data_IF_919846015949
#
_entry.id   IF_919846015949
#
_cell.length_a   1.000
_cell.length_b   1.000
_cell.length_c   1.000
_cell.angle_alpha   90.00
_cell.angle_beta   90.00
_cell.angle_gamma   90.00
#
_symmetry.space_group_name_H-M   'P 1'
#
loop_
_entity.id
_entity.type
_entity.pdbx_description
1 polymer ?
#
# COMPACT_ATOMS: atom_id res chain seq x y z
N UNK A 1 17.40 60.11 2.03
CA UNK A 1 17.59 58.54 2.68
C UNK A 1 16.05 57.81 2.96
N UNK A 2 15.37 58.02 2.27
CA UNK A 2 14.18 57.71 1.47
C UNK A 2 14.51 56.00 0.82
N UNK A 3 13.42 55.24 1.70
CA UNK A 3 12.73 54.54 1.28
C UNK A 3 11.97 53.21 2.18
N UNK A 4 10.45 53.09 2.54
CA UNK A 4 9.67 52.22 3.00
C UNK A 4 9.93 50.55 2.54
N UNK A 5 9.56 50.02 3.82
CA UNK A 5 9.53 47.99 3.67
C UNK A 5 8.74 47.31 2.32
N UNK A 6 9.42 46.50 2.13
CA UNK A 6 8.54 45.66 1.19
C UNK A 6 8.27 44.22 1.44
N UNK A 7 7.27 44.17 1.98
CA UNK A 7 6.28 43.06 0.96
C UNK A 7 6.42 42.05 1.73
N UNK A 8 5.49 41.30 2.57
CA UNK A 8 4.71 39.80 3.15
C UNK A 8 4.40 39.26 1.64
N UNK A 9 4.80 38.07 1.39
CA UNK A 9 4.70 37.30 0.84
C UNK A 9 3.79 36.19 1.11
N UNK A 10 2.38 36.48 1.41
CA UNK A 10 1.52 35.04 1.82
C UNK A 10 1.42 34.15 0.85
N UNK A 11 0.88 32.83 1.19
CA UNK A 11 -0.07 31.82 0.11
C UNK A 11 1.04 31.25 -0.95
N UNK A 12 1.43 30.22 -1.21
CA UNK A 12 0.96 29.16 -2.11
C UNK A 12 0.29 27.75 -1.31
N UNK A 13 -0.29 27.52 -1.25
CA UNK A 13 -1.73 25.97 -0.82
C UNK A 13 -1.43 25.83 -2.31
N UNK A 14 -0.68 24.62 -2.65
CA UNK A 14 -0.85 23.52 -3.27
C UNK A 14 -1.98 23.13 -3.81
N UNK A 15 -2.40 23.58 -4.18
CA UNK A 15 -3.97 22.93 -4.58
C UNK A 15 -3.49 21.78 -5.83
N UNK A 16 -2.25 20.52 -5.49
CA UNK A 16 -2.35 19.64 -6.44
C UNK A 16 -3.58 19.12 -6.73
N UNK A 17 -4.42 19.33 -7.72
CA UNK A 17 -5.51 18.36 -8.31
C UNK A 17 -4.75 17.93 -9.48
N UNK A 18 -3.88 17.08 -9.07
CA UNK A 18 -3.58 15.90 -10.35
C UNK A 18 -3.85 15.56 -10.78
N UNK A 19 -4.41 16.39 -12.08
CA UNK A 19 -5.08 15.50 -13.45
C UNK A 19 -4.24 14.94 -14.25
N UNK A 20 -3.63 13.56 -13.68
CA UNK A 20 -3.32 12.74 -14.06
C UNK A 20 -4.23 12.35 -15.58
N UNK A 21 -3.94 12.54 -16.81
CA UNK A 21 -3.86 11.69 -17.74
C UNK A 21 -4.20 10.10 -17.45
N UNK A 22 -5.57 9.41 -17.65
CA UNK A 22 -5.37 8.24 -17.61
C UNK A 22 -4.12 7.43 -18.47
N UNK A 23 -3.29 7.04 -17.59
CA UNK A 23 -2.46 5.65 -18.53
C UNK A 23 -2.57 4.96 -19.20
N UNK A 24 -2.65 5.01 -20.14
CA UNK A 24 -3.21 3.62 -20.84
C UNK A 24 -2.21 2.48 -20.94
N UNK A 25 -2.05 2.13 -20.20
CA UNK A 25 -1.59 0.39 -19.50
C UNK A 25 -2.68 -0.32 -19.76
N UNK A 26 -2.01 -1.54 -20.06
CA UNK A 26 -2.38 -2.85 -20.66
C UNK A 26 -3.07 -3.52 -19.60
N UNK A 27 -4.09 -4.12 -19.71
CA UNK A 27 -5.11 -4.60 -18.60
C UNK A 27 -4.97 -5.57 -17.42
N UNK A 28 -4.89 -5.64 -16.39
CA UNK A 28 -4.34 -6.63 -15.57
C UNK A 28 -5.44 -7.31 -15.46
N UNK A 29 -4.35 -8.86 -15.31
CA UNK A 29 -5.20 -10.28 -15.35
C UNK A 29 -4.45 -10.98 -13.99
N UNK A 30 -5.21 -11.69 -12.87
CA UNK A 30 -4.74 -12.37 -12.42
C UNK A 30 -5.00 -13.75 -12.82
N UNK A 31 -3.90 -15.01 -12.63
CA UNK A 31 -3.96 -16.17 -13.16
C UNK A 31 -3.58 -16.93 -11.43
N UNK A 32 -3.75 -18.06 -12.29
CA UNK A 32 -3.11 -19.16 -11.16
C UNK A 32 -4.15 -19.02 -9.74
N UNK A 33 -5.30 -20.25 -9.90
CA UNK A 33 -6.40 -19.78 -9.20
C UNK A 33 -6.11 -21.30 -8.31
N UNK A 34 -5.17 -22.21 -8.71
CA UNK A 34 -5.15 -23.82 -8.51
C UNK A 34 -5.60 -23.95 -6.45
N UNK A 35 -4.47 -22.77 -6.01
CA UNK A 35 -5.02 -23.17 -4.41
C UNK A 35 -6.29 -21.71 -4.17
N UNK A 36 -6.68 -20.95 -5.02
CA UNK A 36 -7.79 -20.33 -4.48
C UNK A 36 -8.88 -20.68 -4.20
N UNK A 37 -9.42 -19.79 -2.86
CA UNK A 37 -10.57 -20.16 -2.86
C UNK A 37 -11.44 -18.97 -2.36
N UNK A 38 -12.62 -19.26 -2.48
CA UNK A 38 -13.96 -17.38 -2.26
C UNK A 38 -13.81 -17.57 -0.62
N UNK A 39 -13.69 -16.49 0.34
CA UNK A 39 -13.86 -16.63 1.18
C UNK A 39 -13.76 -14.99 1.93
N UNK A 40 -14.53 -14.84 2.66
CA UNK A 40 -14.95 -13.34 3.25
C UNK A 40 -14.01 -13.35 4.87
N UNK A 41 -13.09 -14.27 5.15
CA UNK A 41 -12.27 -13.85 6.66
C UNK A 41 -11.26 -12.94 6.40
N UNK A 42 -11.20 -12.17 7.23
CA UNK A 42 -10.34 -11.23 7.37
C UNK A 42 -8.92 -11.87 7.20
N UNK A 43 -8.31 -12.87 7.74
CA UNK A 43 -7.41 -13.57 8.15
C UNK A 43 -6.92 -14.19 6.91
N UNK A 44 -7.95 -14.82 6.01
CA UNK A 44 -7.19 -15.33 4.70
C UNK A 44 -6.91 -14.56 3.37
N UNK A 45 -7.95 -12.73 3.64
CA UNK A 45 -7.12 -11.69 2.78
C UNK A 45 -6.04 -11.48 3.26
N UNK A 46 -5.48 -11.04 4.59
CA UNK A 46 -4.24 -10.79 5.09
C UNK A 46 -3.40 -11.67 4.82
N UNK A 47 -3.19 -12.83 4.78
CA UNK A 47 -2.53 -13.97 4.52
C UNK A 47 -2.04 -13.78 2.84
N UNK A 48 -3.19 -13.54 2.17
CA UNK A 48 -3.00 -13.21 0.89
C UNK A 48 -2.17 -11.89 0.75
N UNK A 49 -2.54 -10.52 1.27
CA UNK A 49 -2.26 -9.86 1.23
C UNK A 49 -0.66 -9.79 1.68
N UNK A 50 0.14 -10.71 2.33
CA UNK A 50 1.44 -11.07 3.46
C UNK A 50 1.91 -11.62 2.08
N UNK A 51 1.69 -12.67 1.40
CA UNK A 51 2.24 -13.58 0.68
C UNK A 51 2.93 -12.78 -0.62
N UNK A 52 2.10 -11.39 -0.86
CA UNK A 52 2.38 -10.74 -1.81
C UNK A 52 3.81 -9.78 -1.56
N UNK A 53 3.30 -9.48 -0.20
CA UNK A 53 4.16 -8.27 0.37
C UNK A 53 5.92 -9.30 0.42
N UNK A 54 6.22 -10.31 0.66
CA UNK A 54 6.83 -11.31 1.15
C UNK A 54 7.82 -11.78 -0.82
N UNK A 55 6.66 -11.97 -1.66
CA UNK A 55 6.66 -11.94 -3.28
C UNK A 55 7.81 -10.99 -3.80
N UNK A 56 7.33 -9.87 -3.13
CA UNK A 56 7.73 -8.18 -3.97
C UNK A 56 8.98 -8.12 -3.19
N UNK A 57 8.90 -8.23 -1.91
CA UNK A 57 10.20 -8.18 -1.10
C UNK A 57 11.29 -8.70 -1.42
N UNK A 58 11.19 -10.05 -2.07
CA UNK A 58 11.82 -11.41 -2.10
C UNK A 58 12.97 -10.70 -3.81
N UNK A 59 11.98 -10.42 -4.37
CA UNK A 59 12.31 -10.27 -6.45
C UNK A 59 12.39 -8.62 -6.32
N UNK A 60 12.23 -8.06 -5.87
CA UNK A 60 11.80 -6.77 -6.30
C UNK A 60 12.23 -5.72 -4.88
N UNK A 61 13.28 -6.08 -4.41
CA UNK A 61 13.52 -4.75 -3.57
C UNK A 61 13.77 -3.45 -3.61
N UNK A 62 14.16 -3.32 -4.44
CA UNK A 62 14.01 -1.62 -4.23
C UNK A 62 13.11 -0.44 -4.71
N UNK A 63 11.97 -1.23 -4.84
CA UNK A 63 10.71 -0.67 -5.14
C UNK A 63 9.84 -1.12 -4.62
N UNK A 64 10.17 -2.46 -3.57
CA UNK A 64 9.10 -3.12 -2.81
C UNK A 64 8.24 -1.92 -1.72
N UNK A 65 9.05 -1.05 -0.81
CA UNK A 65 9.07 0.03 -0.23
C UNK A 65 7.59 0.84 -0.90
N UNK A 66 8.00 1.81 -2.41
CA UNK A 66 6.61 2.70 -2.47
C UNK A 66 5.91 1.59 -3.36
N UNK A 67 5.97 0.85 -3.53
CA UNK A 67 5.15 -0.33 -4.53
C UNK A 67 3.94 -0.96 -3.44
N UNK A 68 4.88 -1.79 -1.81
CA UNK A 68 3.39 -1.81 -1.19
C UNK A 68 3.13 -0.41 -0.34
N UNK A 69 3.23 0.52 -0.04
CA UNK A 69 2.76 2.13 0.44
C UNK A 69 1.61 1.96 -0.64
N UNK A 70 1.50 1.99 -1.88
CA UNK A 70 0.47 2.69 -2.72
C UNK A 70 -0.70 1.38 -2.96
N UNK A 71 0.26 -0.11 -2.89
CA UNK A 71 -1.02 -1.16 -2.61
C UNK A 71 -1.30 -1.06 -1.36
N UNK A 72 -1.45 -0.98 -0.79
CA UNK A 72 -2.17 -0.92 1.03
C UNK A 72 -3.12 0.41 0.88
N UNK A 73 -2.06 1.22 0.49
CA UNK A 73 -3.14 2.79 0.62
C UNK A 73 -4.61 2.85 -0.18
N UNK A 74 -3.81 1.68 -1.92
CA UNK A 74 -5.32 1.45 -2.51
C UNK A 74 -6.35 0.31 -2.28
N UNK A 75 -5.73 -0.48 -1.24
CA UNK A 75 -6.53 -1.54 -0.73
C UNK A 75 -7.50 -0.89 0.34
N UNK A 76 -6.91 -0.11 1.65
CA UNK A 76 -7.36 0.43 1.88
C UNK A 76 -9.20 1.12 1.89
N UNK A 77 -8.70 2.10 0.55
CA UNK A 77 -9.76 2.70 -0.49
C UNK A 77 -11.10 1.68 -0.64
N UNK A 78 -10.55 0.69 -1.47
CA UNK A 78 -11.04 0.02 -2.70
C UNK A 78 -12.04 -1.27 -2.04
N UNK A 79 -11.44 -2.23 -0.40
CA UNK A 79 -11.26 -3.45 -0.67
C UNK A 79 -12.73 -3.10 0.54
N UNK A 80 -13.86 -4.36 0.20
CA UNK A 80 -14.73 -4.40 1.38
C UNK A 80 -14.01 -5.18 2.85
N UNK A 81 -14.42 -4.56 3.98
CA UNK A 81 -13.96 -4.93 4.90
C UNK A 81 -11.93 -4.39 5.16
N UNK A 82 -11.73 -3.50 4.30
CA UNK A 82 -10.38 -3.38 4.57
C UNK A 82 -9.55 -2.99 5.70
N UNK A 83 -10.53 -2.56 6.85
CA UNK A 83 -9.46 -2.13 7.87
C UNK A 83 -9.58 -3.44 8.76
N UNK A 84 -10.71 -4.73 9.16
CA UNK A 84 -10.37 -5.39 9.25
C UNK A 84 -9.15 -6.27 8.94
N UNK A 85 -9.10 -6.45 7.37
CA UNK A 85 -8.09 -7.01 7.20
C UNK A 85 -6.68 -6.43 7.23
N UNK A 86 -6.75 -5.00 7.63
CA UNK A 86 -5.25 -4.62 7.32
C UNK A 86 -5.24 -4.40 8.92
N UNK A 87 -5.68 -4.60 9.84
CA UNK A 87 -5.46 -4.43 11.29
C UNK A 87 -4.86 -6.37 11.51
N UNK A 88 -5.22 -7.08 10.92
CA UNK A 88 -5.47 -8.47 10.68
C UNK A 88 -4.09 -9.16 10.26
N UNK A 89 -3.67 -7.77 9.00
CA UNK A 89 -1.98 -8.07 8.45
C UNK A 89 -0.91 -7.60 9.94
N UNK A 90 -1.18 -7.37 10.68
CA UNK A 90 -0.28 -6.81 11.62
C UNK A 90 -0.17 -8.11 12.42
N UNK A 91 -0.65 -9.01 12.98
CA UNK A 91 -0.94 -10.07 13.65
C UNK A 91 -0.10 -11.37 12.49
N UNK A 92 -0.71 -11.36 11.26
CA UNK A 92 0.16 -12.17 10.39
C UNK A 92 1.30 -12.04 10.12
N UNK A 93 2.19 -10.84 9.93
CA UNK A 93 3.15 -10.67 9.94
C UNK A 93 4.39 -10.61 11.50
N UNK A 94 3.69 -10.68 12.25
CA UNK A 94 4.52 -11.08 13.42
C UNK A 94 4.42 -12.84 13.32
N UNK A 95 3.63 -13.21 12.96
CA UNK A 95 3.80 -15.12 12.87
C UNK A 95 4.54 -15.46 11.89
N UNK A 96 4.44 -14.69 10.51
CA UNK A 96 5.73 -15.05 9.50
C UNK A 96 6.93 -15.08 9.87
N UNK A 97 7.51 -14.20 10.67
CA UNK A 97 8.96 -14.14 11.35
C UNK A 97 9.09 -15.22 12.21
N UNK A 98 10.28 -15.75 11.67
CA UNK A 98 10.82 -17.04 12.25
C UNK A 98 10.97 -16.44 13.55
N UNK A 99 10.23 -17.41 14.61
CA UNK A 99 10.62 -17.39 15.85
C UNK A 99 11.63 -17.51 16.43
N UNK A 100 12.67 -16.95 17.41
CA UNK A 100 13.76 -17.64 18.41
C UNK A 100 12.92 -18.73 19.14
N UNK A 101 13.43 -19.79 18.87
CA UNK A 101 12.67 -20.61 20.40
C UNK A 101 14.21 -20.46 20.98
N UNK A 102 13.60 -19.75 21.78
CA UNK A 102 13.98 -19.45 23.27
C UNK A 102 13.69 -20.25 24.33
N UNK A 103 14.37 -21.89 24.21
CA UNK A 103 14.15 -22.39 25.69
C UNK A 103 14.99 -22.28 26.72
#
# INVERSE_FOLDING_TARGET
>A
MEDEPEGKREGETRDATDTEEPLNLPPICIIDFGLAATSSLPEDKAVDLYVLERAVESTHFSISSPFLSGLLASYERHAQGAAQTLARLAAVRLRGRKRLMIG
#
